data_IF_815107994588
#
_entry.id   IF_815107994588
#
_cell.length_a   1.000
_cell.length_b   1.000
_cell.length_c   1.000
_cell.angle_alpha   90.00
_cell.angle_beta   90.00
_cell.angle_gamma   90.00
#
_symmetry.space_group_name_H-M   'P 1'
#
loop_
_entity.id
_entity.type
_entity.pdbx_description
1 polymer ?
#
# COMPACT_ATOMS: atom_id res chain seq x y z
N UNK A 1 -22.97 -6.39 19.33
CA UNK A 1 -22.34 -6.96 17.88
C UNK A 1 -21.33 -7.79 18.01
N UNK A 2 -21.46 -9.46 17.89
CA UNK A 2 -20.55 -9.89 17.83
C UNK A 2 -19.77 -9.84 16.17
N UNK A 3 -18.61 -10.23 16.57
CA UNK A 3 -17.58 -9.63 14.87
C UNK A 3 -17.95 -10.89 14.34
N UNK A 4 -16.96 -11.00 13.39
CA UNK A 4 -16.84 -12.26 12.33
C UNK A 4 -16.34 -13.41 13.05
N UNK A 5 -16.51 -14.60 12.35
CA UNK A 5 -16.11 -16.06 13.44
C UNK A 5 -16.87 -16.85 12.14
N UNK A 6 -16.05 -18.14 13.18
CA UNK A 6 -16.63 -19.44 12.14
C UNK A 6 -17.98 -19.73 12.28
N UNK A 7 -18.69 -20.42 11.08
CA UNK A 7 -19.78 -20.61 11.14
C UNK A 7 -20.39 -21.79 10.16
N UNK A 8 -21.23 -22.19 10.51
CA UNK A 8 -21.66 -23.35 9.32
C UNK A 8 -22.78 -22.85 8.26
N UNK A 9 -21.93 -23.27 7.03
CA UNK A 9 -22.52 -22.94 5.82
C UNK A 9 -22.32 -24.32 4.61
N UNK A 10 -22.71 -24.03 3.75
CA UNK A 10 -22.49 -24.63 2.39
C UNK A 10 -21.43 -24.83 2.05
N UNK A 11 -20.17 -24.05 2.81
CA UNK A 11 -19.22 -23.66 2.16
C UNK A 11 -18.06 -23.97 3.90
N UNK A 12 -17.48 -24.86 3.03
CA UNK A 12 -17.09 -25.64 3.70
C UNK A 12 -15.71 -24.52 4.62
N UNK A 13 -15.32 -23.35 3.91
CA UNK A 13 -14.16 -22.58 4.26
C UNK A 13 -15.00 -21.71 5.47
N UNK A 14 -16.14 -21.43 5.56
CA UNK A 14 -16.71 -20.52 6.42
C UNK A 14 -16.64 -20.92 8.33
N UNK A 15 -16.42 -22.77 8.29
CA UNK A 15 -15.99 -22.54 9.34
C UNK A 15 -14.67 -22.99 9.78
N UNK A 16 -13.39 -22.51 9.25
CA UNK A 16 -12.53 -22.44 9.66
C UNK A 16 -11.49 -20.31 9.46
N UNK A 17 -13.21 -19.71 9.47
CA UNK A 17 -12.26 -18.54 10.24
C UNK A 17 -12.24 -18.35 11.35
N UNK A 18 -11.03 -17.96 11.81
CA UNK A 18 -10.16 -17.91 13.24
C UNK A 18 -10.24 -16.64 13.40
N UNK A 19 -9.97 -15.57 13.16
CA UNK A 19 -9.82 -14.20 13.06
C UNK A 19 -11.29 -13.23 13.37
N UNK A 20 -11.05 -12.54 13.92
CA UNK A 20 -12.00 -11.49 14.16
C UNK A 20 -12.66 -10.06 13.29
N UNK A 21 -11.59 -9.81 12.82
CA UNK A 21 -11.62 -8.89 11.99
C UNK A 21 -12.14 -8.75 10.46
N UNK A 22 -12.92 -8.11 10.04
CA UNK A 22 -13.04 -7.79 8.04
C UNK A 22 -11.74 -8.41 7.51
N UNK A 23 -10.73 -8.65 7.66
CA UNK A 23 -9.67 -9.05 7.13
C UNK A 23 -8.48 -8.99 7.89
N UNK A 24 -7.39 -9.44 6.99
CA UNK A 24 -5.94 -9.15 7.41
C UNK A 24 -5.39 -7.64 6.95
N UNK A 25 -4.89 -6.38 8.01
CA UNK A 25 -4.99 -4.75 7.90
C UNK A 25 -3.33 -5.10 7.10
N UNK A 26 -2.72 -5.35 6.39
CA UNK A 26 -1.61 -5.96 5.81
C UNK A 26 -0.83 -4.87 5.25
N UNK A 27 -1.10 -4.06 4.33
CA UNK A 27 -1.15 -2.69 4.45
C UNK A 27 -0.05 -1.91 4.54
N UNK A 28 -0.80 -1.79 6.17
CA UNK A 28 -0.07 -0.90 7.24
C UNK A 28 0.67 -1.10 7.78
N UNK A 29 1.42 -2.42 7.52
CA UNK A 29 2.87 -2.59 7.81
C UNK A 29 3.67 -2.09 7.23
N UNK A 30 3.73 -1.89 6.09
CA UNK A 30 4.64 -1.35 5.34
C UNK A 30 4.68 0.24 5.62
N UNK A 31 5.77 0.78 5.33
CA UNK A 31 6.23 2.34 4.62
C UNK A 31 6.04 2.73 3.17
N UNK A 32 5.49 3.71 3.29
CA UNK A 32 5.52 3.98 1.55
C UNK A 32 6.70 4.30 0.91
N UNK A 33 6.48 3.12 0.17
CA UNK A 33 7.47 2.79 -1.09
C UNK A 33 7.49 3.81 -2.42
N UNK A 34 7.51 4.66 -2.67
CA UNK A 34 7.09 4.65 -4.32
C UNK A 34 8.13 4.74 -4.93
N UNK A 35 8.48 4.22 -5.88
CA UNK A 35 9.46 3.85 -6.89
C UNK A 35 9.87 5.20 -7.67
N UNK A 36 10.95 5.55 -7.63
CA UNK A 36 11.24 6.81 -8.09
C UNK A 36 11.24 7.49 -8.93
N UNK A 37 11.07 6.15 -10.06
CA UNK A 37 10.83 6.45 -11.32
C UNK A 37 9.86 6.58 -11.81
N UNK A 38 8.67 5.25 -11.72
CA UNK A 38 7.45 5.40 -11.59
C UNK A 38 6.39 5.91 -10.52
N UNK A 39 6.66 5.96 -9.40
CA UNK A 39 5.65 5.90 -8.83
C UNK A 39 5.33 5.17 -7.86
N UNK A 40 4.91 3.86 -8.58
CA UNK A 40 4.54 2.52 -7.69
C UNK A 40 4.92 2.27 -7.18
N UNK A 41 3.92 2.04 -5.81
CA UNK A 41 4.24 1.38 -4.67
C UNK A 41 5.16 0.01 -4.55
N UNK A 42 5.93 -0.20 -4.20
CA UNK A 42 6.94 -1.07 -4.02
C UNK A 42 6.45 -2.35 -2.97
N UNK A 43 5.93 -3.36 -3.51
CA UNK A 43 5.34 -4.21 -2.35
C UNK A 43 6.11 -5.29 -1.85
N UNK A 44 7.07 -6.00 -2.33
CA UNK A 44 7.48 -6.88 -1.65
C UNK A 44 8.32 -6.65 -1.04
N UNK A 45 8.41 -6.81 0.50
CA UNK A 45 8.94 -6.54 1.49
C UNK A 45 9.48 -7.90 2.27
N UNK A 46 10.61 -7.62 2.81
CA UNK A 46 11.06 -9.24 3.53
C UNK A 46 10.49 -8.78 5.29
N UNK A 47 9.85 -9.43 5.47
CA UNK A 47 8.84 -9.56 6.73
C UNK A 47 9.93 -10.88 8.09
N UNK A 48 9.83 -10.45 9.24
CA UNK A 48 9.99 -11.09 10.06
C UNK A 48 9.04 -12.02 10.90
N UNK A 49 8.17 -13.24 11.15
CA UNK A 49 7.18 -13.36 11.85
C UNK A 49 7.49 -14.17 13.05
N UNK A 50 6.59 -14.26 13.83
CA UNK A 50 7.06 -15.18 14.83
C UNK A 50 5.48 -15.31 15.73
N UNK A 51 5.70 -16.36 16.81
CA UNK A 51 3.99 -16.62 17.28
C UNK A 51 3.40 -15.60 18.26
N UNK A 52 2.04 -15.33 18.38
CA UNK A 52 2.25 -14.81 19.02
C UNK A 52 2.33 -15.25 20.93
N UNK A 53 2.48 -14.29 21.66
CA UNK A 53 3.06 -14.32 22.50
C UNK A 53 1.59 -14.54 23.80
N UNK A 54 1.66 -15.15 25.08
CA UNK A 54 0.70 -15.48 26.23
C UNK A 54 -0.06 -14.03 26.46
N UNK A 55 0.90 -12.80 26.67
CA UNK A 55 0.71 -11.32 26.97
C UNK A 55 0.11 -11.20 26.38
N UNK A 56 0.38 -11.62 24.73
CA UNK A 56 -0.19 -10.51 23.70
C UNK A 56 -1.27 -10.23 23.31
N UNK A 57 -1.99 -8.24 23.61
CA UNK A 57 -2.99 -8.38 23.10
C UNK A 57 -3.44 -7.37 21.57
N UNK A 58 -4.84 -7.43 21.57
CA UNK A 58 -5.32 -6.90 19.95
C UNK A 58 -4.99 -4.94 20.11
N UNK A 59 -4.15 -4.53 19.66
CA UNK A 59 -3.44 -3.25 19.26
C UNK A 59 -2.30 -3.04 20.21
N UNK A 60 -1.89 -4.21 20.56
CA UNK A 60 -0.36 -3.91 21.09
C UNK A 60 0.80 -3.86 19.95
N UNK A 61 0.44 -3.96 18.89
CA UNK A 61 1.05 -3.63 17.33
C UNK A 61 0.31 -2.07 16.64
N UNK A 62 1.02 -1.49 16.39
CA UNK A 62 0.73 0.23 16.09
C UNK A 62 1.62 0.36 15.27
N UNK A 63 1.31 1.13 13.85
CA UNK A 63 1.83 1.42 13.11
C UNK A 63 2.31 3.01 13.52
N UNK A 64 3.49 3.51 13.18
CA UNK A 64 4.30 4.19 13.47
C UNK A 64 4.20 5.73 12.25
N UNK A 65 2.51 6.50 11.77
CA UNK A 65 2.66 6.62 11.03
C UNK A 65 3.61 7.93 10.23
N UNK A 66 4.37 8.36 11.09
CA UNK A 66 5.46 9.24 11.20
C UNK A 66 6.63 8.97 10.74
N UNK A 67 7.21 7.57 11.14
CA UNK A 67 7.77 6.84 10.89
C UNK A 67 7.78 6.35 8.91
N UNK A 68 6.51 6.17 8.69
CA UNK A 68 6.02 5.79 7.82
C UNK A 68 6.28 6.93 6.54
N UNK A 69 5.73 8.39 6.89
CA UNK A 69 5.70 9.36 6.51
C UNK A 69 7.51 9.83 6.45
N UNK A 70 8.43 9.30 6.94
CA UNK A 70 10.21 9.81 7.12
C UNK A 70 10.30 9.01 5.70
N UNK A 71 10.06 7.63 5.81
CA UNK A 71 10.35 6.75 5.22
C UNK A 71 9.89 7.36 3.41
N UNK A 72 9.04 7.67 3.03
CA UNK A 72 8.14 8.15 2.05
C UNK A 72 9.07 9.85 1.73
N UNK A 73 9.46 10.71 1.90
CA UNK A 73 10.11 11.51 2.39
C UNK A 73 12.00 10.99 1.88
N UNK A 74 12.50 10.11 2.29
CA UNK A 74 13.53 9.24 2.21
C UNK A 74 13.32 9.09 0.54
N UNK A 75 12.41 7.97 0.16
CA UNK A 75 12.24 8.05 -1.60
C UNK A 75 11.95 9.04 -2.35
N UNK A 76 11.04 10.03 -1.82
CA UNK A 76 10.54 10.83 -2.93
C UNK A 76 11.79 12.15 -2.62
N UNK A 77 13.01 12.10 -1.88
CA UNK A 77 13.96 13.03 -2.32
C UNK A 77 14.85 12.16 -3.58
N UNK A 78 15.04 10.64 -3.61
CA UNK A 78 15.38 10.24 -5.20
C UNK A 78 14.82 10.27 -6.52
N UNK A 79 13.54 11.28 -6.04
CA UNK A 79 12.60 11.18 -7.62
C UNK A 79 13.53 12.36 -8.51
N UNK A 80 13.44 12.55 -9.07
CA UNK A 80 13.43 13.58 -10.60
C UNK A 80 12.33 14.52 -10.84
N UNK A 81 12.44 16.09 -10.77
CA UNK A 81 11.34 16.69 -10.82
C UNK A 81 10.54 16.26 -12.22
N UNK A 82 9.48 17.46 -12.31
CA UNK A 82 8.65 17.33 -13.41
C UNK A 82 9.87 19.22 -14.09
N UNK A 83 9.44 19.48 -15.66
CA UNK A 83 9.05 18.23 -16.58
C UNK A 83 10.14 17.19 -16.61
N UNK A 84 9.42 16.15 -17.28
CA UNK A 84 10.67 15.37 -18.08
C UNK A 84 10.92 15.49 -19.36
N UNK A 85 11.34 14.89 -20.44
CA UNK A 85 11.93 14.93 -21.65
C UNK A 85 10.68 15.55 -22.31
N UNK A 86 10.39 16.33 -23.14
CA UNK A 86 9.05 16.95 -24.31
C UNK A 86 8.31 17.59 -23.03
N UNK A 87 8.24 18.17 -22.40
CA UNK A 87 7.60 19.06 -21.08
C UNK A 87 6.81 18.04 -20.40
N UNK A 88 6.66 16.67 -20.65
CA UNK A 88 5.56 15.81 -19.68
C UNK A 88 5.91 15.96 -18.51
N UNK A 89 4.84 16.16 -17.74
CA UNK A 89 4.38 15.78 -16.09
C UNK A 89 5.00 14.36 -15.52
N UNK A 90 4.80 13.39 -16.73
CA UNK A 90 4.93 12.08 -16.40
C UNK A 90 4.77 11.40 -17.61
N UNK A 91 5.31 10.25 -17.68
CA UNK A 91 5.74 9.30 -18.60
C UNK A 91 4.30 8.49 -19.71
N UNK A 92 4.21 8.61 -20.81
CA UNK A 92 2.87 8.08 -21.30
C UNK A 92 3.25 6.46 -21.79
N UNK A 93 3.80 6.07 -21.93
CA UNK A 93 4.15 4.49 -21.50
C UNK A 93 3.77 3.62 -19.97
N UNK A 94 3.55 4.32 -19.52
CA UNK A 94 3.16 3.57 -17.70
C UNK A 94 1.54 3.10 -17.88
N UNK A 95 1.26 1.89 -18.17
CA UNK A 95 -0.27 1.82 -18.17
C UNK A 95 -1.03 2.21 -16.63
N UNK A 96 -1.98 3.07 -16.77
CA UNK A 96 -3.03 3.45 -15.67
C UNK A 96 -4.63 3.12 -15.99
N UNK A 97 -5.07 2.89 -14.76
CA UNK A 97 -6.47 2.79 -14.29
C UNK A 97 -7.28 4.24 -14.92
N UNK A 98 -7.97 4.46 -16.15
CA UNK A 98 -8.62 5.41 -16.17
C UNK A 98 -7.66 6.75 -16.74
N UNK A 99 -6.85 6.26 -17.63
CA UNK A 99 -5.21 7.03 -18.19
C UNK A 99 -5.89 8.20 -18.82
N UNK A 100 -5.67 9.42 -18.05
CA UNK A 100 -6.13 10.73 -18.88
C UNK A 100 -6.25 10.90 -20.27
N UNK A 101 -6.60 11.85 -20.59
CA UNK A 101 -6.51 12.39 -21.91
C UNK A 101 -5.03 12.64 -22.30
N UNK A 102 -4.58 12.97 -23.66
CA UNK A 102 -3.33 13.19 -23.97
C UNK A 102 -2.54 14.58 -23.31
N UNK A 103 -3.03 15.30 -23.72
CA UNK A 103 -3.10 16.61 -23.49
C UNK A 103 -2.90 16.72 -21.70
N UNK A 104 -3.08 16.14 -20.74
CA UNK A 104 -3.31 16.20 -19.35
C UNK A 104 -1.95 15.65 -18.71
N UNK A 105 -1.10 15.13 -19.69
CA UNK A 105 0.42 14.52 -19.42
C UNK A 105 1.79 15.58 -19.67
N UNK A 106 1.41 17.14 -20.41
CA UNK A 106 2.10 17.94 -20.56
C UNK A 106 1.85 18.81 -19.63
N UNK A 107 2.73 19.75 -18.93
CA UNK A 107 3.07 20.72 -17.74
C UNK A 107 2.58 22.07 -18.63
N UNK A 108 2.95 22.52 -19.57
CA UNK A 108 1.82 23.50 -20.92
C UNK A 108 0.77 22.76 -21.61
N UNK A 109 -0.33 23.48 -21.89
CA UNK A 109 -1.25 22.83 -22.91
C UNK A 109 -0.56 23.09 -24.30
N UNK A 110 -0.56 22.03 -25.04
CA UNK A 110 -0.28 22.11 -26.08
C UNK A 110 -1.25 22.46 -27.22
#
# INVERSE_FOLDING_TARGET
VEGIGAYTSDDPDTARIFWTDGGVHQNITFPVHPDPVSGMHCWHQKVTVEKAHPGDKYGDVLVDTNKSFAIYKEWLAMTRPAPGPNGLRRPLWLARPLRPAEEMFYVEKK
#
